data_IF_105543159615
#
_entry.id   IF_105543159615
#
_cell.length_a   1.000
_cell.length_b   1.000
_cell.length_c   1.000
_cell.angle_alpha   90.00
_cell.angle_beta   90.00
_cell.angle_gamma   90.00
#
_symmetry.space_group_name_H-M   'P 1'
#
loop_
_entity.id
_entity.type
_entity.pdbx_description
1 polymer ?
#
# COMPACT_ATOMS: atom_id res chain seq x y z
N UNK A 1 -5.19 -7.24 -13.88
CA UNK A 1 -4.75 -7.97 -12.75
C UNK A 1 -3.64 -7.57 -11.97
N UNK A 2 -2.44 -8.00 -12.98
CA UNK A 2 -0.95 -7.78 -12.64
C UNK A 2 -1.00 -5.95 -12.42
N UNK A 3 -1.28 -5.47 -13.55
CA UNK A 3 -0.76 -3.79 -13.37
C UNK A 3 -1.53 -3.34 -11.87
N UNK A 4 -3.00 -4.21 -11.37
CA UNK A 4 -3.78 -3.50 -10.11
C UNK A 4 -2.55 -3.92 -9.30
N UNK A 5 -2.45 -5.04 -9.08
CA UNK A 5 -1.29 -5.36 -7.59
C UNK A 5 0.17 -5.01 -7.83
N UNK A 6 0.51 -4.70 -8.78
CA UNK A 6 1.57 -3.70 -9.02
C UNK A 6 1.39 -2.72 -8.25
N UNK A 7 0.35 -1.94 -8.63
CA UNK A 7 0.13 -0.56 -8.17
C UNK A 7 0.09 -0.50 -6.59
N UNK A 8 -1.09 -1.63 -6.42
CA UNK A 8 -1.33 -1.73 -4.92
C UNK A 8 -0.07 -1.80 -4.42
N UNK A 9 1.07 -2.99 -4.42
CA UNK A 9 2.10 -3.15 -3.50
C UNK A 9 2.66 -1.58 -3.88
N UNK A 10 2.72 -0.67 -4.73
CA UNK A 10 3.54 0.18 -5.08
C UNK A 10 3.00 1.40 -4.01
N UNK A 11 1.72 1.94 -4.10
CA UNK A 11 1.20 2.62 -2.92
C UNK A 11 1.21 2.39 -1.51
N UNK A 12 0.95 1.03 -1.47
CA UNK A 12 1.22 0.06 0.19
C UNK A 12 2.37 0.26 0.57
N UNK A 13 3.45 -0.30 -0.06
CA UNK A 13 4.96 0.09 0.14
C UNK A 13 5.56 1.48 0.12
N UNK A 14 5.49 2.14 -0.63
CA UNK A 14 5.36 3.78 -0.68
C UNK A 14 5.22 4.41 0.56
N UNK A 15 4.10 4.32 1.05
CA UNK A 15 3.44 5.07 2.50
C UNK A 15 4.09 4.71 3.77
N UNK A 16 4.12 3.36 3.71
CA UNK A 16 5.14 1.79 4.39
C UNK A 16 5.99 2.93 4.99
N UNK A 17 7.00 2.81 3.47
CA UNK A 17 8.40 3.97 3.72
C UNK A 17 8.07 5.04 4.09
N UNK A 18 7.24 5.73 3.83
CA UNK A 18 7.03 7.18 4.34
C UNK A 18 7.07 7.48 5.32
N UNK A 19 5.94 6.00 6.24
CA UNK A 19 5.67 6.25 7.75
C UNK A 19 6.90 6.14 8.61
N UNK A 20 7.56 4.56 7.95
CA UNK A 20 8.61 4.43 8.70
C UNK A 20 9.89 6.03 9.05
N UNK A 21 9.86 6.72 7.80
CA UNK A 21 11.00 7.72 8.16
C UNK A 21 10.09 8.83 8.48
N UNK A 22 8.49 9.15 8.91
CA UNK A 22 8.27 9.81 9.78
C UNK A 22 8.56 9.44 11.55
N UNK A 23 8.33 8.07 11.56
CA UNK A 23 8.83 7.55 12.92
C UNK A 23 10.01 8.00 13.34
N UNK A 24 11.17 8.06 12.34
CA UNK A 24 12.80 8.37 12.68
C UNK A 24 12.44 9.83 12.76
N UNK A 25 11.91 10.58 12.20
CA UNK A 25 12.13 12.00 12.28
C UNK A 25 12.54 12.32 10.95
N UNK A 26 12.89 11.57 9.74
CA UNK A 26 13.50 12.36 8.72
C UNK A 26 11.92 12.39 7.34
N UNK A 27 12.74 12.76 6.46
CA UNK A 27 11.79 12.53 5.11
C UNK A 27 10.73 13.13 5.49
N UNK A 28 11.06 14.73 5.53
CA UNK A 28 10.05 15.75 5.94
C UNK A 28 9.76 16.34 4.40
N UNK A 29 11.09 16.43 3.31
CA UNK A 29 10.56 16.66 2.00
C UNK A 29 9.73 16.01 1.02
N UNK A 30 9.90 14.90 1.87
CA UNK A 30 9.18 13.65 0.64
C UNK A 30 7.83 13.51 0.78
N UNK A 31 7.35 13.54 2.06
CA UNK A 31 6.22 13.36 2.26
C UNK A 31 4.63 13.87 1.46
N UNK A 32 4.60 15.12 0.71
CA UNK A 32 4.41 15.48 -0.25
C UNK A 32 4.21 14.60 -1.18
N UNK A 33 5.58 14.06 -1.87
CA UNK A 33 5.55 13.35 -2.95
C UNK A 33 5.41 11.92 -2.83
N UNK A 34 5.26 11.46 -1.67
CA UNK A 34 5.11 10.00 -1.44
C UNK A 34 3.81 9.92 -1.76
N UNK A 35 3.18 10.69 -0.82
CA UNK A 35 1.02 10.81 -1.02
C UNK A 35 0.67 10.66 -2.33
N UNK A 36 1.27 11.64 -3.32
CA UNK A 36 1.15 12.06 -4.38
C UNK A 36 1.19 10.63 -5.30
N UNK A 37 2.52 10.31 -5.08
CA UNK A 37 3.06 9.19 -6.07
C UNK A 37 2.09 7.74 -5.45
N UNK A 38 1.72 7.45 -3.82
CA UNK A 38 0.69 6.57 -3.41
C UNK A 38 -0.59 6.73 -3.62
N UNK A 39 -1.46 8.00 -4.40
CA UNK A 39 -2.66 8.44 -4.67
C UNK A 39 -2.73 7.87 -6.08
N UNK A 40 -1.83 8.86 -7.00
CA UNK A 40 -1.77 8.71 -8.10
C UNK A 40 -1.95 6.99 -8.76
N UNK A 41 -0.57 6.07 -7.99
CA UNK A 41 -0.77 4.47 -7.97
C UNK A 41 -2.03 4.14 -7.49
N UNK A 42 -2.81 4.59 -6.52
CA UNK A 42 -4.01 3.59 -6.02
C UNK A 42 -5.02 4.37 -7.12
N UNK A 43 -5.22 5.20 -7.87
CA UNK A 43 -6.33 5.53 -8.61
C UNK A 43 -5.71 4.86 -10.21
N UNK A 44 -4.52 4.65 -10.60
CA UNK A 44 -4.42 4.14 -11.85
C UNK A 44 -4.77 2.33 -11.92
N UNK A 45 -4.32 2.13 -10.69
CA UNK A 45 -4.75 0.30 -10.31
C UNK A 45 -5.83 0.41 -9.97
N UNK A 46 -6.59 1.39 -9.43
CA UNK A 46 -8.31 1.09 -9.30
C UNK A 46 -9.22 1.37 -10.91
N UNK A 47 -8.26 2.22 -11.47
CA UNK A 47 -8.93 2.20 -13.08
C UNK A 47 -8.18 0.99 -13.94
N UNK A 48 -7.31 0.51 -13.51
CA UNK A 48 -6.96 -1.17 -14.36
C UNK A 48 -7.95 -2.18 -13.71
N UNK A 49 -8.69 -2.63 -12.75
CA UNK A 49 -8.99 -3.52 -12.54
C UNK A 49 -10.57 -2.88 -13.06
N UNK A 50 -10.92 -1.77 -13.09
CA UNK A 50 -12.37 -1.73 -13.64
C UNK A 50 -12.28 -1.88 -15.10
N UNK A 51 -11.09 -1.41 -15.70
CA UNK A 51 -11.02 -1.24 -16.60
C UNK A 51 -11.02 -3.21 -16.98
N UNK A 52 -10.64 -3.77 -16.87
CA UNK A 52 -10.72 -5.50 -16.75
C UNK A 52 -11.76 -6.70 -16.26
N UNK A 53 -12.99 -5.41 -15.63
CA UNK A 53 -13.92 -6.49 -15.28
C UNK A 53 -15.22 -6.07 -16.18
N UNK A 54 -15.95 -6.75 -16.66
CA UNK A 54 -16.50 -7.16 -17.65
C UNK A 54 -17.87 -6.48 -17.09
N UNK A 55 -18.33 -6.70 -15.77
CA UNK A 55 -19.37 -6.46 -15.19
C UNK A 55 -19.09 -5.74 -13.61
N UNK A 56 -18.62 -4.38 -14.27
CA UNK A 56 -17.86 -3.30 -12.75
C UNK A 56 -19.19 -3.28 -11.90
N UNK A 57 -20.23 -3.09 -12.47
CA UNK A 57 -21.38 -2.92 -11.31
C UNK A 57 -21.25 -3.89 -10.03
N UNK A 58 -21.29 -4.70 -10.24
CA UNK A 58 -20.90 -5.92 -9.62
C UNK A 58 -19.80 -5.80 -8.10
N UNK A 59 -18.84 -4.88 -8.23
CA UNK A 59 -17.97 -4.27 -7.28
C UNK A 59 -19.06 -3.84 -6.24
N UNK A 60 -19.62 -2.96 -6.27
CA UNK A 60 -20.88 -2.25 -5.66
C UNK A 60 -21.53 -3.88 -4.48
N UNK A 61 -22.11 -4.80 -5.03
CA UNK A 61 -22.45 -5.67 -4.60
C UNK A 61 -21.53 -6.75 -3.36
N UNK A 62 -20.38 -6.33 -3.79
CA UNK A 62 -18.70 -6.92 -2.79
C UNK A 62 -19.29 -6.14 -1.47
N UNK A 63 -19.43 -4.75 -1.36
CA UNK A 63 -19.91 -3.72 -0.58
C UNK A 63 -20.78 -4.07 0.48
N UNK A 64 -22.20 -4.41 -0.43
CA UNK A 64 -23.27 -4.56 -0.09
C UNK A 64 -23.81 -5.71 0.70
N UNK A 65 -22.76 -7.14 0.64
CA UNK A 65 -22.94 -8.15 1.02
C UNK A 65 -22.45 -8.56 2.52
N UNK A 66 -21.00 -7.42 2.71
CA UNK A 66 -20.68 -7.32 4.29
C UNK A 66 -21.48 -6.32 5.10
N UNK A 67 -22.05 -5.52 4.52
CA UNK A 67 -23.04 -4.52 5.33
C UNK A 67 -24.64 -5.16 5.32
N UNK A 68 -24.75 -6.28 4.90
CA UNK A 68 -25.91 -6.90 5.09
C UNK A 68 -25.84 -8.10 6.00
N UNK A 69 -24.75 -8.66 7.03
CA UNK A 69 -24.31 -9.20 7.57
C UNK A 69 -24.69 -11.07 7.38
N UNK A 70 -25.55 -10.81 5.78
CA UNK A 70 -24.79 -12.16 5.20
C UNK A 70 -23.50 -13.15 5.62
N UNK A 71 -23.51 -13.69 6.20
CA UNK A 71 -22.40 -14.21 6.42
C UNK A 71 -21.52 -15.58 5.52
N UNK A 72 -22.00 -15.38 4.13
CA UNK A 72 -21.40 -15.83 2.95
C UNK A 72 -19.69 -15.32 3.25
N UNK A 73 -18.56 -16.53 2.99
CA UNK A 73 -17.44 -16.11 3.12
C UNK A 73 -16.90 -14.80 2.39
N UNK A 74 -16.09 -13.57 3.12
CA UNK A 74 -15.87 -12.64 2.58
C UNK A 74 -14.88 -13.43 1.63
N UNK A 75 -15.21 -13.22 0.09
CA UNK A 75 -13.66 -13.27 -1.01
C UNK A 75 -12.71 -12.20 -1.12
N UNK A 76 -11.68 -13.29 -1.16
CA UNK A 76 -10.16 -12.24 -0.96
C UNK A 76 -10.15 -11.20 -1.95
N UNK A 77 -11.28 -10.87 -2.99
CA UNK A 77 -11.30 -9.73 -3.66
C UNK A 77 -12.22 -8.58 -3.10
N UNK A 78 -13.17 -9.01 -2.47
CA UNK A 78 -13.82 -8.28 -1.01
C UNK A 78 -13.15 -7.41 -0.14
N UNK A 79 -11.97 -8.74 0.28
CA UNK A 79 -11.24 -8.07 1.30
C UNK A 79 -10.06 -7.47 1.32
N UNK A 80 -9.62 -7.38 -0.31
CA UNK A 80 -8.68 -6.31 -0.67
C UNK A 80 -9.19 -4.85 -1.36
N UNK A 81 -10.61 -4.80 -1.67
CA UNK A 81 -11.59 -3.63 -2.28
C UNK A 81 -11.40 -3.12 -0.62
N UNK A 82 -12.02 -3.74 0.37
CA UNK A 82 -12.08 -2.62 1.74
C UNK A 82 -11.17 -2.12 2.73
N UNK A 83 -9.17 -2.85 1.78
CA UNK A 83 -8.08 -2.59 2.33
C UNK A 83 -7.69 -1.40 1.31
N UNK A 84 -8.60 -0.89 -0.20
CA UNK A 84 -8.12 0.03 -0.45
C UNK A 84 -9.18 1.08 -0.58
N UNK A 85 -10.24 1.05 0.15
CA UNK A 85 -10.93 2.47 0.70
C UNK A 85 -10.58 2.42 2.30
N UNK A 86 -9.53 1.75 3.30
CA UNK A 86 -8.83 1.78 4.80
C UNK A 86 -7.73 2.73 3.99
N UNK A 87 -7.18 2.38 2.69
CA UNK A 87 -5.91 2.81 2.68
C UNK A 87 -6.23 4.32 2.00
N UNK A 88 -7.00 4.41 1.27
CA UNK A 88 -7.60 6.37 0.57
C UNK A 88 -8.33 6.59 1.73
N UNK A 89 -8.57 6.40 2.89
CA UNK A 89 -8.72 6.79 4.22
C UNK A 89 -8.14 7.48 4.78
N UNK A 90 -6.81 6.70 4.85
CA UNK A 90 -5.60 6.93 5.72
C UNK A 90 -4.89 7.63 4.88
N UNK A 91 -4.53 7.66 2.90
CA UNK A 91 -4.24 8.86 3.18
C UNK A 91 -4.56 10.01 3.00
N UNK A 92 -5.93 10.17 2.93
CA UNK A 92 -6.58 11.61 3.40
C UNK A 92 -6.39 11.85 4.72
N UNK A 93 -6.39 11.06 5.80
CA UNK A 93 -5.95 11.97 7.07
C UNK A 93 -4.59 12.05 7.40
N UNK A 94 -3.88 11.18 6.50
CA UNK A 94 -2.18 11.07 6.69
C UNK A 94 -2.10 13.05 5.82
N UNK A 95 -2.53 13.52 4.78
CA UNK A 95 -2.59 14.69 4.35
C UNK A 95 -3.53 15.83 4.89
N UNK A 96 -4.39 15.77 5.43
CA UNK A 96 -4.75 16.62 6.49
C UNK A 96 -4.53 16.69 7.96
N UNK A 97 -3.54 16.14 8.71
CA UNK A 97 -2.79 15.97 9.81
C UNK A 97 -1.28 16.15 9.62
N UNK A 98 -0.92 16.39 8.68
CA UNK A 98 0.33 16.58 7.98
C UNK A 98 0.21 17.87 7.94
N UNK A 99 -0.69 18.65 7.08
CA UNK A 99 -1.14 19.88 6.70
C UNK A 99 -1.32 20.90 8.21
N UNK A 100 -1.85 20.27 9.30
CA UNK A 100 -2.08 20.36 10.41
C UNK A 100 -1.08 20.98 11.05
N UNK A 101 0.04 20.44 11.05
CA UNK A 101 1.12 20.19 12.18
C UNK A 101 2.22 21.29 12.02
N UNK A 102 2.07 22.22 12.82
CA UNK A 102 3.03 22.60 13.14
C UNK A 102 4.72 22.77 12.43
N UNK A 103 5.20 21.31 12.86
CA UNK A 103 6.33 21.27 12.18
C UNK A 103 6.31 20.99 10.89
N UNK A 104 4.85 20.17 10.14
CA UNK A 104 4.75 20.37 8.39
C UNK A 104 5.19 18.90 8.73
N UNK A 105 5.08 17.92 9.55
CA UNK A 105 5.36 16.44 9.41
C UNK A 105 3.83 15.57 10.01
N UNK A 106 3.61 14.43 9.45
CA UNK A 106 2.53 13.94 9.94
C UNK A 106 2.84 13.36 11.36
N UNK A 107 1.54 13.73 12.40
CA UNK A 107 1.68 12.95 13.66
C UNK A 107 2.52 11.12 13.88
N UNK A 108 3.17 10.87 14.62
CA UNK A 108 3.51 9.53 15.15
C UNK A 108 2.39 8.49 14.80
N UNK A 109 1.34 8.63 15.20
CA UNK A 109 0.23 7.96 15.45
C UNK A 109 -0.50 7.59 13.75
N UNK A 110 -0.04 8.92 12.88
CA UNK A 110 -0.36 8.56 11.54
C UNK A 110 0.72 7.83 11.17
N UNK A 111 1.98 8.16 10.96
CA UNK A 111 2.92 6.87 10.63
C UNK A 111 2.71 5.97 10.66
N UNK A 112 2.07 5.51 12.07
CA UNK A 112 2.20 3.67 12.68
C UNK A 112 0.83 3.24 11.66
N UNK A 113 0.06 4.32 11.81
CA UNK A 113 -1.38 3.73 10.26
C UNK A 113 -0.55 3.48 9.16
N UNK A 114 -0.16 4.36 8.36
CA UNK A 114 0.78 4.70 7.00
C UNK A 114 1.72 3.17 6.88
N UNK A 115 2.18 2.50 7.90
CA UNK A 115 2.78 1.43 8.20
C UNK A 115 1.66 -0.04 7.96
N UNK A 116 0.71 -0.30 8.73
CA UNK A 116 -0.06 -1.36 9.54
C UNK A 116 -0.33 -1.07 8.15
N UNK A 117 -1.43 -0.23 7.55
CA UNK A 117 -2.32 -0.20 6.29
C UNK A 117 -1.61 -0.50 5.65
N UNK A 118 -0.81 0.70 4.74
CA UNK A 118 0.64 0.46 3.97
C UNK A 118 0.70 -0.73 3.71
N UNK A 119 0.88 -2.11 4.83
CA UNK A 119 1.46 -3.53 4.52
C UNK A 119 0.55 -4.41 4.27
N UNK A 120 -0.90 -3.64 5.03
CA UNK A 120 -2.02 -4.80 4.96
C UNK A 120 -2.60 -4.39 3.54
N UNK A 121 -2.54 -3.72 2.93
CA UNK A 121 -3.13 -3.55 1.80
C UNK A 121 -2.50 -4.97 0.84
N UNK A 122 -1.24 -5.30 0.10
CA UNK A 122 -0.29 -6.20 -0.56
C UNK A 122 -0.64 -7.49 0.34
N UNK A 123 -0.76 -7.60 1.49
CA UNK A 123 -0.74 -8.93 2.30
C UNK A 123 -2.13 -9.45 1.81
N UNK A 124 -3.56 -8.23 1.62
CA UNK A 124 -5.04 -9.06 1.50
C UNK A 124 -4.71 -9.08 -0.05
N UNK A 125 -4.30 -8.26 -0.91
CA UNK A 125 -3.63 -8.69 -2.10
C UNK A 125 -3.12 -10.20 -2.59
N UNK A 126 -2.23 -10.67 -1.18
CA UNK A 126 -1.58 -11.93 -1.41
C UNK A 126 -2.35 -12.87 -0.73
N UNK A 127 -3.30 -12.72 0.05
CA UNK A 127 -4.34 -13.74 0.21
C UNK A 127 -5.08 -13.89 -0.86
N UNK A 128 -5.55 -12.59 -1.77
CA UNK A 128 -6.59 -12.73 -2.43
C UNK A 128 -6.50 -13.77 -3.65
N UNK A 129 -5.18 -14.58 -3.73
CA UNK A 129 -4.47 -14.76 -4.87
C UNK A 129 -4.27 -16.54 -4.26
N UNK A 130 -4.56 -16.90 -2.64
CA UNK A 130 -4.46 -18.14 -2.15
C UNK A 130 -5.97 -18.94 -3.19
N UNK A 131 -5.07 -19.99 -3.68
CA UNK A 131 -6.18 -20.88 -4.57
C UNK A 131 -6.11 -22.38 -3.56
N UNK A 132 -7.08 -23.21 -3.54
CA UNK A 132 -6.85 -24.20 -2.89
C UNK A 132 -6.88 -25.41 -3.86
N UNK A 133 -7.12 -25.02 -5.35
CA UNK A 133 -7.36 -25.83 -6.58
C UNK A 133 -5.66 -26.10 -6.98
N UNK A 134 -4.35 -24.98 -6.38
CA UNK A 134 -3.45 -24.55 -7.45
C UNK A 134 -2.33 -24.94 -6.07
N UNK A 135 -2.31 -26.07 -5.65
CA UNK A 135 -1.69 -26.07 -4.61
C UNK A 135 -0.08 -25.32 -4.42
N UNK A 136 0.36 -25.17 -5.90
CA UNK A 136 1.53 -24.22 -5.08
C UNK A 136 1.61 -23.09 -4.80
N UNK A 137 0.00 -22.68 -5.19
CA UNK A 137 -0.37 -20.74 -4.99
C UNK A 137 -1.21 -21.11 -3.27
N UNK A 138 -0.98 -21.90 -2.75
CA UNK A 138 -1.61 -22.06 -1.91
C UNK A 138 -0.75 -22.16 -0.51
N UNK A 139 -0.05 -21.19 -1.00
CA UNK A 139 0.96 -20.97 0.89
C UNK A 139 0.68 -19.55 1.33
N UNK A 140 0.87 -19.74 2.80
CA UNK A 140 1.40 -18.25 3.48
C UNK A 140 2.61 -17.85 2.74
N UNK A 141 3.59 -18.21 2.07
CA UNK A 141 4.03 -17.41 1.32
C UNK A 141 4.15 -16.80 0.11
N UNK A 142 3.26 -16.92 -0.42
CA UNK A 142 2.37 -15.58 -1.12
C UNK A 142 2.58 -14.64 -0.54
N UNK A 143 1.81 -14.40 0.50
CA UNK A 143 1.42 -13.24 1.29
C UNK A 143 2.71 -12.85 2.00
N UNK A 144 3.58 -13.55 1.86
CA UNK A 144 5.44 -12.71 2.26
C UNK A 144 5.82 -12.40 1.14
N UNK A 145 5.53 -12.93 0.23
CA UNK A 145 6.29 -12.37 -1.31
C UNK A 145 5.82 -10.97 -1.89
N UNK A 146 4.49 -10.91 -1.47
CA UNK A 146 3.69 -9.99 -1.90
C UNK A 146 4.31 -8.57 -0.45
N UNK A 147 4.36 -8.84 0.49
CA UNK A 147 4.58 -7.60 1.41
C UNK A 147 6.46 -7.43 0.98
N UNK A 148 6.74 -8.52 0.82
CA UNK A 148 8.38 -7.99 0.55
C UNK A 148 8.60 -6.82 -1.01
N UNK A 149 7.89 -7.61 -1.54
CA UNK A 149 7.41 -6.71 -2.90
C UNK A 149 6.96 -5.61 -2.36
N UNK A 150 6.03 -5.30 -1.91
CA UNK A 150 5.63 -3.79 -1.43
C UNK A 150 6.56 -3.02 -0.32
N UNK A 151 7.74 -3.96 0.01
CA UNK A 151 8.91 -3.29 0.71
C UNK A 151 9.70 -2.22 -0.23
N UNK A 152 10.02 -4.06 -1.14
CA UNK A 152 11.30 -2.85 -2.34
C UNK A 152 10.56 -2.35 -3.18
N UNK A 153 9.68 -2.37 -3.92
CA UNK A 153 8.89 -1.32 -4.57
C UNK A 153 9.02 -0.25 -4.09
N UNK A 154 8.31 -0.01 -2.83
CA UNK A 154 8.24 1.74 -2.28
C UNK A 154 9.15 2.01 -1.65
N UNK A 155 10.27 1.13 -1.20
CA UNK A 155 11.56 1.46 -0.95
C UNK A 155 12.87 2.11 -2.18
N UNK A 156 12.33 1.34 -3.47
CA UNK A 156 12.84 2.50 -4.64
C UNK A 156 12.16 3.36 -5.12
N UNK A 157 11.10 3.58 -4.56
CA UNK A 157 10.37 4.75 -5.27
C UNK A 157 10.81 5.76 -4.14
N UNK A 158 10.94 5.52 -3.27
CA UNK A 158 11.09 6.17 -1.59
C UNK A 158 12.86 7.10 -1.96
N UNK A 159 13.27 6.17 -2.51
CA UNK A 159 15.07 6.43 -2.60
C UNK A 159 14.86 7.52 -4.03
N UNK A 160 14.19 7.14 -4.98
CA UNK A 160 14.10 8.17 -5.85
C UNK A 160 13.66 9.50 -5.53
N UNK A 161 12.64 9.10 -4.47
CA UNK A 161 11.98 10.48 -4.42
C UNK A 161 12.85 11.47 -3.63
N UNK A 162 13.57 10.61 -2.24
CA UNK A 162 14.83 11.34 -1.50
C UNK A 162 15.82 11.86 -2.49
N UNK A 163 16.40 11.17 -3.17
CA UNK A 163 17.22 11.95 -4.33
C UNK A 163 16.74 13.48 -4.66
N UNK A 164 15.45 13.44 -5.34
CA UNK A 164 15.20 14.29 -5.77
C UNK A 164 14.61 15.17 -5.50
N UNK A 165 14.46 14.89 -3.73
CA UNK A 165 14.07 16.09 -2.64
C UNK A 165 15.28 16.40 -2.01
N UNK A 166 16.61 16.21 -2.57
CA UNK A 166 17.51 16.44 -2.00
C UNK A 166 17.85 15.97 -0.26
N UNK A 167 16.92 14.92 0.14
CA UNK A 167 16.95 14.25 1.29
C UNK A 167 18.29 13.42 1.29
N UNK A 168 19.60 14.15 1.76
CA UNK A 168 20.71 12.77 2.36
C UNK A 168 20.23 11.66 3.24
N UNK A 169 19.66 12.60 4.30
CA UNK A 169 19.34 11.36 5.57
C UNK A 169 18.40 10.53 5.12
N UNK A 170 17.47 10.88 4.52
CA UNK A 170 16.04 9.60 4.13
C UNK A 170 16.74 9.08 3.07
N UNK A 171 17.54 9.48 2.14
CA UNK A 171 18.45 8.38 0.95
C UNK A 171 18.67 6.89 1.23
N UNK A 172 19.75 7.62 2.32
CA UNK A 172 20.51 6.16 2.64
C UNK A 172 19.52 4.95 3.46
N UNK A 173 18.52 6.15 4.27
CA UNK A 173 17.16 4.46 4.67
C UNK A 173 16.52 3.72 3.93
N UNK A 174 16.23 4.87 3.15
CA UNK A 174 15.33 4.32 1.80
C UNK A 174 16.00 3.06 1.16
N UNK A 175 16.74 3.37 0.81
CA UNK A 175 18.01 2.44 0.20
C UNK A 175 18.47 1.03 1.02
N UNK A 176 18.67 1.00 2.18
CA UNK A 176 18.74 -0.06 2.78
C UNK A 176 17.10 -1.01 2.69
N UNK A 177 16.12 -0.22 3.07
CA UNK A 177 15.03 -0.62 3.34
C UNK A 177 14.24 -1.59 2.23
N UNK A 178 14.75 -1.16 0.65
CA UNK A 178 14.60 -1.70 -0.58
C UNK A 178 15.37 -2.70 -0.55
N UNK A 179 17.03 -2.87 -0.37
CA UNK A 179 17.55 -3.80 -0.39
C UNK A 179 16.84 -4.95 0.53
N UNK A 180 16.67 -4.44 2.06
CA UNK A 180 15.81 -5.53 2.84
C UNK A 180 14.88 -6.35 2.30
N UNK A 181 13.67 -5.69 1.41
CA UNK A 181 13.06 -6.18 1.63
C UNK A 181 12.92 -6.98 -0.20
N UNK A 182 13.98 -6.30 -1.46
CA UNK A 182 14.26 -7.41 -2.55
C UNK A 182 15.12 -8.70 -1.86
N UNK A 183 16.01 -8.44 -0.85
CA UNK A 183 16.73 -10.09 -0.27
C UNK A 183 15.24 -11.03 0.79
N UNK A 184 15.06 -10.59 1.08
CA UNK A 184 13.72 -11.25 1.70
C UNK A 184 12.93 -12.07 0.98
N UNK A 185 12.66 -11.32 0.17
CA UNK A 185 11.15 -12.08 -1.32
C UNK A 185 11.86 -13.16 -2.14
N UNK A 186 13.34 -13.20 -1.79
CA UNK A 186 14.05 -14.26 -3.03
C UNK A 186 14.13 -15.65 -2.24
#
# INVERSE_FOLDING_TARGET
LILFTFFLSLCGGTMAVQGLLTLMGVGKKMQNASLIVSAVSLVVGGVAVFMHLEHWERIFNAFGSLLAGNGTAVSGITLELWFCVLFALMLVLYFLFMRRSEDGMAPKWCAVLAIVIGLALPAATGDSYLMPSIPAWNTPLLIVYYVCNAVLLGGLVATVIAFMSKDTAAYATTAKVALAGGEIGR
#
